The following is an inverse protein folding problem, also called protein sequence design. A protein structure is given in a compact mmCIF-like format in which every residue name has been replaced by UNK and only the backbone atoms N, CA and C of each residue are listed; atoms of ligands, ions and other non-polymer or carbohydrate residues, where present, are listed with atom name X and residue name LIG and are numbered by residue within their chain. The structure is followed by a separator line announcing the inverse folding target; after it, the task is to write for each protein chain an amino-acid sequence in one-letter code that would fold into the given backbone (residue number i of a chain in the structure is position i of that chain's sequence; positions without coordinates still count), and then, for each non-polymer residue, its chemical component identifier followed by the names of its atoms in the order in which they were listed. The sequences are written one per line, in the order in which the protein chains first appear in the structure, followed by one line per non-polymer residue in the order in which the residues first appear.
data_IF_720926745600
#
_entry.id   IF_720926745600
#
_cell.length_a   1.000
_cell.length_b   1.000
_cell.length_c   1.000
_cell.angle_alpha   90.00
_cell.angle_beta   90.00
_cell.angle_gamma   90.00
#
_symmetry.space_group_name_H-M   'P 1'
#
loop_
_entity.id
_entity.type
_entity.pdbx_description
1 polymer ?
#
# COMPACT_ATOMS: atom_id res chain seq x y z
N UNK A 1 -18.75 23.30 19.63
CA UNK A 1 -18.13 24.65 20.25
C UNK A 1 -16.62 24.09 20.28
N UNK A 2 -15.74 23.45 21.41
CA UNK A 2 -14.78 22.98 21.54
C UNK A 2 -14.14 22.34 20.01
N UNK A 3 -14.71 21.14 19.36
CA UNK A 3 -14.28 20.75 18.29
C UNK A 3 -14.20 21.80 17.34
N UNK A 4 -15.15 22.74 16.90
CA UNK A 4 -15.25 23.60 16.00
C UNK A 4 -14.32 25.08 16.12
N UNK A 5 -13.78 25.32 17.03
CA UNK A 5 -12.64 26.00 17.45
C UNK A 5 -11.26 25.06 17.08
N UNK A 6 -10.93 23.96 17.86
CA UNK A 6 -9.82 23.56 17.07
C UNK A 6 -9.78 22.83 15.82
N UNK A 7 -10.73 23.14 14.96
CA UNK A 7 -10.42 23.09 13.25
C UNK A 7 -9.96 24.37 12.82
N UNK A 8 -11.53 25.46 13.58
CA UNK A 8 -10.91 27.33 12.80
C UNK A 8 -9.07 27.21 13.38
N UNK A 9 -8.65 26.62 14.81
CA UNK A 9 -7.35 27.04 14.99
C UNK A 9 -6.47 26.17 13.89
N UNK A 10 -6.64 24.86 13.76
CA UNK A 10 -6.18 24.59 12.83
C UNK A 10 -6.02 24.87 11.23
N UNK A 11 -7.65 25.10 11.12
CA UNK A 11 -7.41 25.92 9.78
C UNK A 11 -6.70 27.43 9.42
N UNK A 12 -7.26 28.20 10.38
CA UNK A 12 -5.69 29.52 10.58
C UNK A 12 -4.40 29.40 10.84
N UNK A 13 -3.94 28.10 11.43
CA UNK A 13 -2.90 28.35 11.84
C UNK A 13 -1.81 27.46 10.51
N UNK A 14 -2.43 26.72 9.88
CA UNK A 14 -1.89 26.11 8.32
C UNK A 14 -2.02 26.34 7.17
N UNK A 15 -3.35 27.10 7.16
CA UNK A 15 -4.05 27.87 5.84
C UNK A 15 -4.11 26.98 5.01
N UNK A 16 -3.77 27.31 3.86
CA UNK A 16 -3.85 26.30 2.43
C UNK A 16 -2.82 25.08 2.50
N UNK A 17 -1.62 25.02 3.33
CA UNK A 17 -1.03 24.19 3.29
C UNK A 17 -1.37 22.42 4.23
N UNK A 18 -2.55 22.97 4.71
CA UNK A 18 -3.37 21.73 5.55
C UNK A 18 -3.07 20.79 4.17
N UNK A 19 -4.08 21.15 3.07
CA UNK A 19 -4.16 20.39 1.71
C UNK A 19 -3.03 19.96 1.39
N UNK A 20 -1.55 19.90 1.53
CA UNK A 20 -0.99 19.69 1.37
C UNK A 20 0.26 19.06 1.91
N UNK A 21 -0.22 18.17 2.38
CA UNK A 21 0.76 16.46 2.93
C UNK A 21 -0.44 15.17 3.35
N UNK A 22 0.38 14.28 3.74
CA UNK A 22 -0.07 12.75 4.17
C UNK A 22 -1.05 12.77 4.89
N UNK A 23 -1.77 13.84 5.66
CA UNK A 23 -2.46 14.27 6.51
C UNK A 23 -4.26 14.90 5.93
N UNK A 24 -4.17 14.68 4.46
CA UNK A 24 -4.92 15.83 3.66
C UNK A 24 -6.46 15.03 3.92
N UNK A 25 -6.51 13.03 3.74
CA UNK A 25 -7.76 13.09 3.99
C UNK A 25 -8.19 12.89 5.39
N UNK A 26 -7.17 13.11 6.42
CA UNK A 26 -8.02 13.06 8.01
C UNK A 26 -8.61 14.16 8.10
N UNK A 27 -7.95 15.96 7.49
CA UNK A 27 -8.29 16.69 7.87
C UNK A 27 -9.89 17.20 6.99
N UNK A 28 -9.86 16.52 5.60
CA UNK A 28 -11.46 16.46 5.04
C UNK A 28 -12.13 15.72 5.72
N UNK A 29 -11.82 14.85 6.42
CA UNK A 29 -12.99 13.96 7.08
C UNK A 29 -13.25 14.33 8.14
N UNK A 30 -12.37 15.10 9.14
CA UNK A 30 -12.78 16.16 9.81
C UNK A 30 -13.53 17.54 9.82
N UNK A 31 -13.59 17.69 8.46
CA UNK A 31 -14.37 19.07 8.45
C UNK A 31 -15.56 18.45 8.18
N UNK A 32 -15.72 17.47 7.23
CA UNK A 32 -17.12 16.76 6.77
C UNK A 32 -18.00 16.52 7.97
N UNK A 33 -16.74 16.07 9.38
CA UNK A 33 -17.65 15.54 10.45
C UNK A 33 -18.51 16.90 10.78
N UNK A 34 -17.35 18.15 10.97
CA UNK A 34 -17.96 19.19 12.09
C UNK A 34 -19.33 20.08 10.59
N UNK A 35 -18.90 19.69 9.24
CA UNK A 35 -20.64 20.61 8.56
C UNK A 35 -21.42 19.49 9.22
N UNK A 36 -21.61 17.89 9.21
CA UNK A 36 -22.67 17.17 9.50
C UNK A 36 -22.97 17.98 10.70
N UNK A 37 -22.40 18.11 11.72
CA UNK A 37 -22.57 18.50 12.78
C UNK A 37 -23.70 19.34 13.13
N UNK A 38 -22.92 21.25 12.42
CA UNK A 38 -23.55 22.27 11.98
C UNK A 38 -25.21 21.82 11.49
N UNK A 39 -25.00 20.86 10.57
CA UNK A 39 -26.28 20.52 9.65
C UNK A 39 -27.54 20.08 10.65
N UNK A 40 -26.94 19.09 11.86
CA UNK A 40 -27.36 18.63 12.71
C UNK A 40 -28.37 19.51 13.68
N UNK A 41 -27.41 20.32 14.02
CA UNK A 41 -27.75 21.33 15.42
C UNK A 41 -28.64 22.67 14.89
N UNK A 42 -28.83 22.95 12.95
CA UNK A 42 -29.18 23.63 12.52
C UNK A 42 -30.79 23.09 12.19
N UNK A 43 -30.94 21.84 11.57
CA UNK A 43 -32.20 21.09 11.47
C UNK A 43 -32.98 20.38 12.84
N UNK A 44 -31.99 20.68 14.44
CA UNK A 44 -33.29 20.30 15.53
C UNK A 44 -33.97 21.81 15.61
N UNK A 45 -32.85 23.05 15.91
CA UNK A 45 -32.92 23.84 15.82
C UNK A 45 -34.34 25.00 15.10
N UNK A 46 -34.41 24.33 13.62
CA UNK A 46 -35.24 25.00 12.93
C UNK A 46 -36.79 24.38 12.64
N UNK A 47 -36.58 23.32 13.32
CA UNK A 47 -37.68 21.96 13.25
C UNK A 47 -38.17 21.48 14.52
N UNK A 48 -37.65 21.87 15.68
CA UNK A 48 -38.22 21.52 16.93
C UNK A 48 -39.81 21.33 16.64
N UNK A 49 -40.54 21.90 16.58
CA UNK A 49 -42.16 22.57 16.56
C UNK A 49 -43.08 21.09 15.09
N UNK A 50 -42.28 20.91 14.56
CA UNK A 50 -42.90 20.12 13.03
C UNK A 50 -43.25 19.02 13.25
N UNK A 51 -44.00 17.94 13.80
CA UNK A 51 -44.68 16.60 13.56
C UNK A 51 -44.85 15.94 12.07
N UNK A 52 -43.58 16.79 11.05
CA UNK A 52 -43.78 15.97 9.47
C UNK A 52 -43.19 14.67 9.23
N UNK A 53 -43.80 14.02 9.46
CA UNK A 53 -43.50 12.23 9.26
C UNK A 53 -42.33 12.43 7.86
N UNK A 54 -41.87 13.32 6.68
CA UNK A 54 -41.43 12.86 5.80
C UNK A 54 -40.26 12.85 5.93
N UNK A 55 -40.22 14.11 7.16
CA UNK A 55 -38.58 14.64 8.13
C UNK A 55 -37.72 13.03 8.89
N UNK A 56 -38.71 12.42 9.07
CA UNK A 56 -38.11 11.18 9.96
C UNK A 56 -37.02 10.77 9.34
N UNK A 57 -36.95 10.48 8.04
CA UNK A 57 -36.21 9.56 7.16
C UNK A 57 -34.74 10.59 6.68
N UNK A 58 -34.77 11.79 6.98
CA UNK A 58 -34.14 12.75 7.13
C UNK A 58 -32.90 12.90 8.63
N UNK A 59 -33.76 12.33 9.28
CA UNK A 59 -33.45 12.53 10.75
C UNK A 59 -32.40 11.61 10.72
N UNK A 60 -32.05 10.32 10.25
CA UNK A 60 -31.04 9.37 9.89
C UNK A 60 -30.09 9.72 9.35
N UNK A 61 -29.25 10.61 8.70
CA UNK A 61 -28.01 11.23 8.49
C UNK A 61 -27.27 11.65 9.56
N UNK A 62 -28.11 12.32 10.30
CA UNK A 62 -27.20 13.25 11.87
C UNK A 62 -26.92 11.59 12.83
N UNK A 63 -27.98 11.20 12.70
CA UNK A 63 -27.82 9.45 13.79
C UNK A 63 -26.16 9.08 13.02
N UNK A 64 -25.84 9.02 11.41
CA UNK A 64 -24.80 8.24 11.09
C UNK A 64 -23.60 9.22 11.15
N UNK A 65 -23.64 10.80 11.22
CA UNK A 65 -22.73 11.99 11.74
C UNK A 65 -22.22 11.66 13.06
N UNK A 66 -22.83 11.08 14.32
CA UNK A 66 -22.82 10.44 15.74
C UNK A 66 -21.66 9.56 15.61
N UNK A 67 -22.00 8.74 15.29
CA UNK A 67 -21.46 7.09 14.80
C UNK A 67 -20.29 7.46 14.27
N UNK A 68 -19.52 8.25 13.32
CA UNK A 68 -18.73 8.94 12.51
C UNK A 68 -17.42 9.47 13.77
N UNK A 69 -18.09 10.29 14.41
CA UNK A 69 -17.50 10.67 15.68
C UNK A 69 -16.62 9.90 16.53
N UNK A 70 -17.36 8.69 16.40
CA UNK A 70 -16.45 7.51 17.39
C UNK A 70 -15.09 6.68 16.70
N UNK A 71 -15.87 6.63 15.44
CA UNK A 71 -13.95 6.44 14.41
C UNK A 71 -13.07 7.76 14.52
N UNK A 72 -12.67 8.60 15.02
CA UNK A 72 -12.18 9.70 15.27
C UNK A 72 -11.45 9.41 16.78
N UNK A 73 -11.87 8.56 17.34
CA UNK A 73 -10.98 7.89 18.31
C UNK A 73 -9.73 7.04 17.45
N UNK A 74 -10.31 6.50 16.53
CA UNK A 74 -9.36 5.55 15.87
C UNK A 74 -8.39 6.16 15.14
N UNK A 75 -8.70 7.36 15.15
CA UNK A 75 -7.24 7.85 14.15
C UNK A 75 -6.20 8.36 15.33
N UNK A 76 -6.37 8.19 16.88
CA UNK A 76 -5.58 8.39 17.50
C UNK A 76 -4.54 7.27 18.34
N UNK A 77 -5.01 6.59 17.51
CA UNK A 77 -3.75 5.11 17.48
C UNK A 77 -3.41 4.97 16.31
N UNK A 78 -2.23 5.01 16.45
CA UNK A 78 -1.14 5.00 15.31
C UNK A 78 -1.36 3.73 14.57
N UNK A 79 -1.89 2.45 15.48
CA UNK A 79 -1.99 1.33 14.89
C UNK A 79 -2.71 1.42 14.26
N UNK A 80 -4.16 1.65 14.46
CA UNK A 80 -5.29 1.73 13.52
C UNK A 80 -5.63 2.76 12.39
N UNK A 81 -5.03 3.65 12.69
CA UNK A 81 -4.65 4.61 10.97
C UNK A 81 -3.70 3.74 10.12
N UNK A 82 -2.62 3.08 10.35
CA UNK A 82 -1.84 2.21 9.66
C UNK A 82 -2.64 1.32 8.70
N UNK A 83 -3.37 0.59 9.43
CA UNK A 83 -4.09 -0.44 8.80
C UNK A 83 -4.81 0.39 8.29
N UNK A 84 -5.94 0.67 8.46
CA UNK A 84 -6.65 1.94 7.74
C UNK A 84 -6.09 2.50 6.21
N UNK A 85 -5.48 2.80 6.52
CA UNK A 85 -4.32 3.20 5.20
C UNK A 85 -3.83 2.21 4.20
N UNK A 86 -3.72 1.18 4.65
CA UNK A 86 -3.23 -0.13 4.15
C UNK A 86 -4.60 -0.94 3.10
N UNK A 87 -6.23 -0.67 4.07
CA UNK A 87 -7.26 -1.15 3.72
C UNK A 87 -7.74 -0.23 2.70
N UNK A 88 -7.82 0.93 2.99
CA UNK A 88 -7.59 1.78 1.81
C UNK A 88 -6.24 1.94 0.65
N UNK A 89 -5.38 1.46 0.61
CA UNK A 89 -4.77 1.34 -0.58
C UNK A 89 -4.78 0.06 -1.30
N UNK A 90 -5.51 -0.94 -0.34
CA UNK A 90 -6.21 -2.47 -1.36
C UNK A 90 -7.32 -2.27 -2.11
N UNK A 91 -8.20 -1.41 -1.33
CA UNK A 91 -9.59 -1.08 -1.92
C UNK A 91 -9.46 -0.80 -3.52
N UNK A 92 -8.41 0.37 -4.26
CA UNK A 92 -8.36 0.47 -5.33
C UNK A 92 -7.95 -1.10 -6.23
N UNK A 93 -7.54 -1.51 -6.07
CA UNK A 93 -6.76 -2.76 -6.29
C UNK A 93 -8.26 -3.82 -6.31
N UNK A 94 -8.71 -3.89 -5.35
CA UNK A 94 -10.07 -4.56 -5.07
C UNK A 94 -11.47 -3.89 -6.00
N UNK A 95 -11.08 -2.82 -6.42
CA UNK A 95 -12.16 -2.02 -7.13
C UNK A 95 -12.52 -2.62 -8.81
N UNK A 96 -11.19 -2.87 -8.99
CA UNK A 96 -10.79 -3.64 -10.10
C UNK A 96 -11.32 -4.95 -10.60
N UNK A 97 -10.42 -5.62 -9.86
CA UNK A 97 -11.33 -6.65 -9.39
C UNK A 97 -12.58 -7.12 -9.42
N UNK A 98 -13.63 -6.06 -8.38
CA UNK A 98 -14.60 -6.75 -8.20
C UNK A 98 -15.73 -6.07 -10.01
N UNK A 99 -14.90 -4.91 -10.25
CA UNK A 99 -15.84 -4.65 -11.46
C UNK A 99 -15.44 -5.30 -13.09
N UNK A 100 -14.52 -6.44 -12.53
CA UNK A 100 -14.66 -7.71 -13.61
C UNK A 100 -15.78 -8.86 -13.59
N UNK A 101 -15.36 -8.98 -11.75
CA UNK A 101 -16.40 -9.66 -11.53
C UNK A 101 -17.75 -9.44 -11.48
N UNK A 102 -18.10 -8.48 -11.26
CA UNK A 102 -19.44 -7.68 -11.35
C UNK A 102 -19.72 -8.01 -13.09
N UNK A 103 -18.90 -7.71 -14.15
CA UNK A 103 -18.96 -7.71 -15.57
C UNK A 103 -19.62 -9.34 -15.75
N UNK A 104 -18.44 -10.39 -15.33
CA UNK A 104 -18.86 -11.62 -15.44
C UNK A 104 -20.11 -12.06 -14.98
N UNK A 105 -20.68 -11.41 -13.58
CA UNK A 105 -22.10 -11.88 -13.26
C UNK A 105 -23.07 -11.33 -14.13
N UNK A 106 -22.88 -10.03 -14.45
CA UNK A 106 -23.37 -9.08 -15.49
C UNK A 106 -23.89 -10.41 -16.78
N UNK A 107 -22.99 -10.38 -17.42
CA UNK A 107 -23.30 -11.51 -18.62
C UNK A 107 -24.06 -12.43 -18.58
N UNK A 108 -23.44 -13.58 -17.48
CA UNK A 108 -24.09 -14.58 -17.08
C UNK A 108 -25.84 -14.44 -16.61
N UNK A 109 -25.53 -13.58 -16.07
CA UNK A 109 -26.78 -12.92 -15.22
C UNK A 109 -28.37 -12.85 -16.66
N UNK A 110 -28.01 -12.20 -17.69
CA UNK A 110 -28.84 -11.87 -19.15
C UNK A 110 -28.77 -13.39 -19.16
N UNK A 111 -28.21 -13.65 -19.66
CA UNK A 111 -28.05 -15.28 -20.48
C UNK A 111 -29.01 -15.97 -20.04
N UNK A 112 -28.95 -16.19 -18.43
CA UNK A 112 -29.86 -17.14 -17.38
C UNK A 112 -31.28 -16.44 -17.33
N UNK A 113 -31.64 -15.03 -17.55
CA UNK A 113 -32.90 -14.39 -17.19
C UNK A 113 -33.30 -14.48 -18.68
N UNK A 114 -32.62 -14.31 -19.68
CA UNK A 114 -33.04 -14.25 -21.08
C UNK A 114 -33.69 -15.31 -21.28
N UNK A 115 -33.18 -16.80 -21.08
CA UNK A 115 -33.79 -18.40 -21.27
C UNK A 115 -34.59 -18.75 -19.96
N UNK A 116 -35.01 -18.08 -18.93
CA UNK A 116 -35.97 -18.43 -18.22
C UNK A 116 -36.55 -17.84 -18.27
N UNK A 117 -36.89 -16.42 -18.85
CA UNK A 117 -37.83 -15.34 -19.70
C UNK A 117 -38.30 -15.96 -20.49
N UNK A 118 -38.00 -16.55 -21.36
CA UNK A 118 -38.05 -17.12 -22.53
C UNK A 118 -39.01 -18.54 -22.66
N UNK A 119 -38.51 -19.43 -21.71
CA UNK A 119 -39.01 -20.62 -21.56
C UNK A 119 -40.31 -20.15 -20.71
N UNK A 120 -40.60 -19.70 -19.63
CA UNK A 120 -42.17 -18.93 -19.19
C UNK A 120 -42.88 -18.21 -20.02
N UNK A 121 -42.91 -17.92 -21.04
CA UNK A 121 -43.40 -17.12 -21.91
C UNK A 121 -43.90 -18.38 -22.86
N UNK A 122 -43.12 -19.36 -23.36
CA UNK A 122 -43.48 -20.76 -24.06
C UNK A 122 -44.56 -21.65 -23.31
N UNK A 123 -43.96 -21.75 -22.21
CA UNK A 123 -44.65 -22.44 -20.95
C UNK A 123 -45.87 -21.86 -20.52
N UNK A 124 -46.65 -20.57 -20.88
CA UNK A 124 -48.02 -20.37 -19.95
C UNK A 124 -49.10 -20.83 -20.71
N UNK A 125 -48.40 -21.47 -22.05
CA UNK A 125 -49.65 -22.14 -22.20
C UNK A 125 -50.48 -23.56 -21.85
N UNK A 126 -49.67 -23.86 -21.30
CA UNK A 126 -50.04 -24.80 -20.26
C UNK A 126 -50.15 -25.50 -18.93
N UNK A 127 -51.03 -25.68 -18.09
CA UNK A 127 -51.56 -25.00 -16.82
C UNK A 127 -51.23 -26.14 -15.44
N UNK A 128 -49.93 -26.52 -15.86
CA UNK A 128 -49.48 -27.73 -15.00
C UNK A 128 -48.19 -27.31 -14.18
N UNK A 129 -47.40 -26.12 -14.54
CA UNK A 129 -45.80 -25.89 -13.84
C UNK A 129 -46.25 -24.39 -13.07
N UNK A 130 -47.03 -24.18 -12.75
CA UNK A 130 -47.29 -22.64 -11.84
C UNK A 130 -46.62 -22.57 -10.46
N UNK A 131 -46.18 -23.79 -9.85
CA UNK A 131 -45.44 -23.30 -8.89
C UNK A 131 -43.65 -23.58 -9.13
N UNK A 132 -43.09 -24.33 -9.70
CA UNK A 132 -42.03 -24.52 -9.87
C UNK A 132 -41.51 -22.76 -10.99
N UNK A 133 -42.33 -22.54 -11.37
CA UNK A 133 -42.31 -21.68 -12.67
C UNK A 133 -42.06 -20.32 -11.18
N UNK A 134 -43.06 -20.14 -10.82
CA UNK A 134 -42.87 -19.05 -9.06
C UNK A 134 -41.19 -19.05 -8.70
N UNK A 135 -41.01 -20.17 -7.73
CA UNK A 135 -39.64 -20.22 -7.54
C UNK A 135 -38.13 -20.11 -8.35
N UNK A 136 -38.49 -20.30 -9.94
CA UNK A 136 -37.63 -19.91 -10.72
C UNK A 136 -37.46 -18.77 -11.14
N UNK A 137 -38.82 -17.88 -10.96
CA UNK A 137 -38.83 -16.72 -11.44
C UNK A 137 -37.99 -15.59 -10.29
N UNK A 138 -38.75 -16.02 -8.64
CA UNK A 138 -37.56 -15.61 -7.87
C UNK A 138 -36.73 -15.35 -8.25
N UNK A 139 -35.72 -16.22 -8.26
CA UNK A 139 -34.30 -16.30 -8.22
C UNK A 139 -33.95 -15.67 -9.95
N UNK A 140 -34.37 -15.92 -10.77
CA UNK A 140 -33.90 -15.82 -12.11
C UNK A 140 -35.18 -14.98 -13.28
N UNK A 141 -35.80 -14.32 -12.47
CA UNK A 141 -36.77 -13.22 -13.46
C UNK A 141 -36.60 -11.94 -13.14
N UNK A 142 -35.48 -11.75 -12.89
CA UNK A 142 -34.80 -10.02 -13.02
C UNK A 142 -33.07 -10.26 -13.20
N UNK A 143 -33.01 -9.62 -13.58
CA UNK A 143 -31.42 -9.70 -13.50
C UNK A 143 -30.58 -9.68 -12.53
N UNK A 144 -31.16 -8.29 -11.53
CA UNK A 144 -30.33 -8.20 -10.47
C UNK A 144 -30.74 -9.72 -9.63
N UNK A 145 -31.54 -10.62 -9.35
CA UNK A 145 -32.36 -11.33 -8.58
C UNK A 145 -31.34 -12.61 -9.31
N UNK A 146 -31.13 -12.94 -10.64
CA UNK A 146 -29.93 -13.79 -11.22
C UNK A 146 -28.66 -13.21 -10.95
N UNK A 147 -28.44 -12.15 -10.59
CA UNK A 147 -27.05 -12.18 -10.31
C UNK A 147 -26.88 -12.17 -8.68
N UNK A 148 -27.74 -11.50 -8.06
CA UNK A 148 -27.62 -12.36 -6.75
C UNK A 148 -27.44 -13.83 -6.16
N UNK A 149 -28.15 -14.26 -7.42
CA UNK A 149 -28.34 -16.04 -7.16
C UNK A 149 -27.12 -16.69 -7.24
N UNK A 150 -26.49 -15.95 -8.78
CA UNK A 150 -25.16 -16.63 -9.38
C UNK A 150 -24.13 -16.33 -8.48
N UNK A 151 -24.08 -14.96 -7.33
CA UNK A 151 -23.45 -14.86 -6.25
C UNK A 151 -23.35 -15.52 -4.96
N UNK A 152 -24.73 -16.16 -4.45
CA UNK A 152 -24.78 -16.80 -3.41
C UNK A 152 -24.57 -18.21 -3.97
N UNK A 153 -24.28 -18.40 -5.27
CA UNK A 153 -23.88 -20.11 -5.73
C UNK A 153 -22.18 -19.93 -5.94
N UNK A 154 -21.65 -18.56 -6.40
CA UNK A 154 -20.40 -18.77 -6.04
C UNK A 154 -19.33 -18.55 -4.97
N UNK A 155 -20.22 -17.78 -3.72
CA UNK A 155 -19.87 -17.41 -2.23
C UNK A 155 -20.20 -18.59 -1.81
N UNK A 156 -20.47 -19.86 -2.10
CA UNK A 156 -21.16 -20.87 -1.38
C UNK A 156 -22.37 -20.61 -0.52
N UNK A 157 -23.23 -20.00 -0.84
CA UNK A 157 -24.27 -19.39 0.15
C UNK A 157 -25.45 -20.45 0.19
N UNK A 158 -25.47 -21.20 -1.32
CA UNK A 158 -26.40 -22.04 -1.51
C UNK A 158 -25.69 -22.87 -2.66
N UNK A 159 -25.67 -24.27 -2.86
CA UNK A 159 -25.44 -25.36 -3.84
C UNK A 159 -25.63 -25.23 -4.84
N UNK A 160 -24.66 -24.46 -5.50
CA UNK A 160 -25.19 -24.33 -7.36
C UNK A 160 -25.94 -25.51 -8.01
N UNK A 161 -25.57 -26.75 -7.54
CA UNK A 161 -26.36 -28.23 -7.89
C UNK A 161 -28.02 -27.74 -7.71
N UNK A 162 -28.57 -26.90 -6.65
CA UNK A 162 -29.95 -26.28 -6.55
C UNK A 162 -30.60 -25.59 -7.72
N UNK A 163 -29.51 -24.72 -8.22
CA UNK A 163 -29.42 -23.91 -9.22
C UNK A 163 -30.06 -24.18 -10.37
N UNK A 164 -28.85 -25.54 -10.75
CA UNK A 164 -28.78 -26.04 -11.56
C UNK A 164 -30.32 -27.34 -12.33
N UNK A 165 -30.76 -27.77 -10.98
CA UNK A 165 -32.26 -28.05 -10.97
C UNK A 165 -33.24 -27.36 -11.21
N UNK A 166 -33.09 -26.38 -10.80
CA UNK A 166 -33.74 -25.32 -11.09
C UNK A 166 -34.25 -25.20 -12.36
N UNK A 167 -33.06 -25.37 -13.01
CA UNK A 167 -32.82 -24.73 -14.30
C UNK A 167 -33.13 -25.96 -15.75
N UNK A 168 -33.21 -27.23 -15.39
CA UNK A 168 -33.04 -27.87 -15.73
C UNK A 168 -34.58 -28.12 -16.56
N UNK A 169 -35.33 -27.63 -16.73
CA UNK A 169 -36.78 -27.62 -17.55
C UNK A 169 -36.67 -26.26 -18.47
N UNK A 170 -35.79 -25.52 -18.46
CA UNK A 170 -35.54 -24.28 -18.94
C UNK A 170 -34.90 -25.29 -20.32
N UNK A 171 -33.57 -25.87 -20.26
CA UNK A 171 -33.08 -26.58 -20.98
C UNK A 171 -31.46 -26.66 -20.97
N UNK A 172 -30.88 -27.70 -21.27
CA UNK A 172 -29.17 -28.06 -21.09
C UNK A 172 -27.98 -26.66 -21.24
N UNK A 173 -28.59 -25.78 -22.18
CA UNK A 173 -28.09 -24.62 -22.20
C UNK A 173 -27.86 -24.13 -20.98
N UNK A 174 -29.10 -24.00 -20.20
CA UNK A 174 -28.91 -22.97 -19.32
C UNK A 174 -28.16 -24.13 -18.24
N UNK A 175 -28.31 -25.68 -17.50
CA UNK A 175 -27.90 -26.16 -17.22
C UNK A 175 -26.01 -25.90 -17.45
N UNK A 176 -25.70 -25.99 -18.32
CA UNK A 176 -24.17 -25.93 -19.09
C UNK A 176 -23.83 -24.43 -18.80
N UNK A 177 -24.58 -23.67 -18.96
CA UNK A 177 -24.05 -22.01 -18.30
C UNK A 177 -23.76 -21.81 -16.90
N UNK A 178 -24.73 -22.70 -16.20
CA UNK A 178 -24.34 -22.52 -14.67
C UNK A 178 -23.41 -23.13 -14.64
N UNK A 179 -23.04 -24.47 -15.12
CA UNK A 179 -21.66 -25.12 -14.63
C UNK A 179 -20.37 -24.41 -15.21
N UNK A 180 -19.92 -23.89 -16.32
CA UNK A 180 -19.13 -23.21 -17.17
C UNK A 180 -19.11 -21.72 -16.28
N UNK A 181 -20.16 -20.98 -15.17
CA UNK A 181 -19.64 -20.11 -14.98
C UNK A 181 -19.25 -20.64 -13.45
N UNK A 182 -19.39 -21.44 -12.69
CA UNK A 182 -18.85 -22.07 -11.42
C UNK A 182 -17.33 -22.14 -11.90
N UNK A 183 -17.20 -23.10 -12.81
CA UNK A 183 -15.66 -23.39 -13.30
C UNK A 183 -14.93 -21.87 -13.07
N UNK A 184 -15.52 -21.21 -14.09
CA UNK A 184 -14.80 -19.78 -14.64
C UNK A 184 -14.89 -18.96 -13.21
N UNK A 185 -15.96 -19.02 -12.93
CA UNK A 185 -15.69 -18.05 -11.50
C UNK A 185 -14.67 -18.71 -10.21
N UNK A 186 -14.62 -20.21 -9.94
CA UNK A 186 -13.85 -20.54 -9.01
C UNK A 186 -12.44 -20.40 -9.33
N UNK A 187 -12.01 -21.04 -10.38
CA UNK A 187 -10.82 -20.49 -11.10
C UNK A 187 -10.28 -19.73 -11.43
N UNK A 188 -11.04 -18.64 -11.87
CA UNK A 188 -10.71 -16.97 -12.39
C UNK A 188 -10.76 -16.21 -11.18
N UNK A 189 -11.77 -16.30 -10.36
CA UNK A 189 -11.57 -15.40 -8.99
C UNK A 189 -10.51 -15.54 -8.35
N UNK A 190 -10.08 -16.78 -7.85
CA UNK A 190 -9.73 -17.30 -6.95
C UNK A 190 -7.91 -17.04 -7.57
N UNK A 191 -7.87 -17.12 -8.77
CA UNK A 191 -6.44 -17.17 -9.71
C UNK A 191 -5.98 -15.13 -9.57
N UNK A 192 -7.49 -14.20 -9.67
CA UNK A 192 -6.85 -13.08 -10.26
C UNK A 192 -6.92 -12.56 -9.11
N UNK A 193 -7.73 -12.61 -8.20
CA UNK A 193 -7.12 -12.31 -6.64
C UNK A 193 -5.75 -12.38 -5.87
N UNK A 194 -5.37 -14.18 -6.02
CA UNK A 194 -4.37 -14.64 -5.83
C UNK A 194 -2.69 -13.14 -6.29
N UNK A 195 -2.96 -13.58 -7.61
CA UNK A 195 -1.94 -12.66 -8.47
C UNK A 195 -2.10 -11.05 -8.03
N UNK A 196 -3.49 -10.83 -7.69
CA UNK A 196 -3.28 -9.21 -7.62
C UNK A 196 -2.94 -8.90 -5.96
N UNK A 197 -2.69 -10.32 -5.50
CA UNK A 197 -2.25 -9.52 -4.13
C UNK A 197 -0.57 -10.48 -4.11
N UNK A 198 -0.61 -10.54 -5.31
CA UNK A 198 1.07 -11.15 -5.13
C UNK A 198 1.54 -10.04 -5.86
N UNK A 199 1.26 -9.42 -7.05
CA UNK A 199 1.33 -8.25 -7.74
C UNK A 199 2.48 -7.20 -6.60
N UNK A 200 0.91 -7.16 -5.79
CA UNK A 200 1.08 -5.79 -4.91
C UNK A 200 2.43 -5.91 -3.83
N UNK A 201 2.76 -7.35 -3.60
CA UNK A 201 3.85 -7.81 -2.67
C UNK A 201 4.98 -7.64 -3.28
N UNK A 202 4.87 -7.88 -4.92
CA UNK A 202 6.55 -7.68 -5.48
C UNK A 202 6.63 -6.29 -5.54
N UNK A 203 5.24 -5.46 -5.62
CA UNK A 203 5.72 -4.41 -6.06
C UNK A 203 6.05 -3.40 -4.75
N UNK A 204 6.01 -3.55 -3.51
CA UNK A 204 5.81 -2.85 -2.44
C UNK A 204 7.77 -3.79 -2.22
N UNK A 205 7.80 -4.90 -2.41
CA UNK A 205 9.30 -5.52 -1.91
C UNK A 205 10.35 -4.66 -3.36
N UNK A 206 10.08 -4.87 -4.58
CA UNK A 206 10.47 -3.78 -5.02
C UNK A 206 11.02 -2.49 -4.79
N UNK A 207 9.71 -1.65 -4.62
CA UNK A 207 9.97 -0.19 -3.68
C UNK A 207 10.73 -0.06 -2.64
N UNK A 208 10.88 -0.81 -1.85
CA UNK A 208 11.68 -1.46 -0.71
C UNK A 208 13.19 -1.79 -0.49
N UNK A 209 13.15 -2.41 -1.74
CA UNK A 209 14.67 -2.69 -2.52
C UNK A 209 14.82 -1.65 -3.18
N UNK A 210 14.57 -0.86 -4.30
CA UNK A 210 14.56 0.94 -4.19
C UNK A 210 15.67 1.55 -3.47
N UNK A 211 14.39 1.64 -2.39
CA UNK A 211 15.06 2.84 -0.92
C UNK A 211 15.83 2.33 -0.40
N UNK A 212 15.83 0.83 -0.39
CA UNK A 212 17.14 0.23 0.78
C UNK A 212 18.43 0.89 -0.44
N UNK A 213 18.77 0.83 -1.32
CA UNK A 213 19.97 0.80 -2.50
C UNK A 213 20.21 2.16 -2.80
N UNK A 214 19.57 3.37 -2.76
CA UNK A 214 19.17 4.52 -2.98
C UNK A 214 20.16 5.22 -1.34
N UNK A 215 19.68 4.42 -0.35
CA UNK A 215 19.92 4.84 1.02
C UNK A 215 21.44 4.64 1.15
N UNK A 216 21.63 3.27 0.38
CA UNK A 216 22.86 2.84 0.55
C UNK A 216 24.31 3.57 0.04
N UNK A 217 23.49 4.12 -1.57
CA UNK A 217 24.58 4.87 -2.71
C UNK A 217 24.61 6.48 -1.70
N UNK A 218 23.76 6.95 -1.41
CA UNK A 218 23.48 8.09 -1.13
C UNK A 218 24.17 7.97 0.58
N UNK A 219 24.42 6.67 1.27
CA UNK A 219 25.26 7.02 2.56
C UNK A 219 26.88 6.80 1.88
N UNK A 220 27.28 6.12 0.81
CA UNK A 220 28.66 5.78 0.14
C UNK A 220 29.05 7.03 0.03
N UNK A 221 28.21 7.82 -0.83
CA UNK A 221 28.27 9.55 -1.21
C UNK A 221 28.67 10.12 -0.38
N UNK A 222 27.48 9.97 0.81
CA UNK A 222 28.53 11.10 1.65
C UNK A 222 29.64 10.52 2.60
N UNK A 223 29.57 9.33 2.62
CA UNK A 223 31.35 8.88 3.41
C UNK A 223 32.11 9.56 2.40
N UNK A 224 31.98 9.37 1.17
CA UNK A 224 33.10 10.57 0.46
C UNK A 224 33.58 11.51 0.16
N UNK A 225 32.44 12.32 0.80
CA UNK A 225 32.64 13.79 0.72
C UNK A 225 33.27 13.91 2.39
N UNK A 226 32.45 13.09 2.97
CA UNK A 226 33.05 13.26 4.61
C UNK A 226 34.83 12.89 4.62
N UNK A 227 35.13 12.10 4.06
CA UNK A 227 36.53 11.57 3.54
C UNK A 227 37.28 12.83 3.09
N UNK A 228 36.93 13.49 1.72
CA UNK A 228 37.35 14.76 0.70
C UNK A 228 37.65 15.54 2.15
N UNK A 229 36.71 15.95 2.84
CA UNK A 229 36.95 16.45 3.91
C UNK A 229 38.04 17.00 4.84
N UNK A 230 38.33 15.57 5.22
CA UNK A 230 39.26 15.45 6.11
C UNK A 230 40.55 15.36 5.01
N UNK A 231 40.79 14.87 3.76
CA UNK A 231 41.63 15.56 3.26
C UNK A 231 42.48 16.89 2.99
N UNK A 232 41.41 17.72 2.60
CA UNK A 232 41.38 19.40 2.77
C UNK A 232 42.11 19.53 4.13
N UNK A 233 41.91 18.75 5.10
CA UNK A 233 42.29 19.20 6.52
C UNK A 233 43.25 18.94 6.68
N UNK A 234 44.05 17.51 6.20
CA UNK A 234 45.45 16.83 6.52
C UNK A 234 46.50 17.51 5.48
N UNK A 235 45.94 18.10 3.85
CA UNK A 235 47.10 18.26 2.94
C UNK A 235 46.58 20.21 3.36
N UNK A 236 46.67 20.41 4.09
CA UNK A 236 47.26 22.01 4.50
C UNK A 236 47.99 22.75 3.64
N UNK A 237 49.32 22.01 2.60
CA UNK A 237 49.65 22.84 1.89
C UNK A 237 48.89 22.60 0.31
N UNK A 238 47.71 22.15 0.41
CA UNK A 238 47.04 21.78 -0.87
C UNK A 238 48.04 21.24 -2.50
N UNK A 239 48.93 20.38 -2.07
CA UNK A 239 49.64 19.75 -3.06
C UNK A 239 49.01 18.65 -3.29
N UNK A 240 47.83 18.25 -3.32
CA UNK A 240 47.10 16.75 -3.72
C UNK A 240 47.39 15.55 -3.46
N UNK A 241 48.61 15.12 -2.73
CA UNK A 241 49.01 13.96 -2.13
C UNK A 241 49.58 14.18 -0.94
N UNK A 242 49.36 13.07 -0.18
CA UNK A 242 50.39 13.32 1.29
C UNK A 242 51.18 12.51 1.57
N UNK A 243 52.29 12.91 1.80
CA UNK A 243 53.40 12.53 2.39
C UNK A 243 53.28 10.96 4.01
N UNK A 244 53.87 10.19 3.75
CA UNK A 244 53.94 9.65 5.21
C UNK A 244 54.22 10.33 6.26
N UNK A 245 55.07 11.54 6.04
CA UNK A 245 55.68 12.32 7.58
C UNK A 245 54.00 13.34 7.89
N UNK A 246 53.24 13.73 6.83
CA UNK A 246 52.59 14.41 6.53
C UNK A 246 50.97 13.62 7.37
N UNK A 247 51.15 12.42 6.48
CA UNK A 247 50.14 11.38 7.33
C UNK A 247 50.05 10.88 8.78
N UNK A 248 51.17 11.05 9.66
CA UNK A 248 51.46 10.76 10.61
C UNK A 248 51.78 11.24 11.64
N UNK A 249 51.69 12.62 10.92
CA UNK A 249 51.74 13.92 11.88
C UNK A 249 49.93 14.49 12.49
N UNK A 250 49.08 14.60 10.75
CA UNK A 250 48.10 14.65 11.06
C UNK A 250 46.84 13.34 11.89
N UNK A 251 47.60 11.96 11.88
CA UNK A 251 47.02 11.25 12.58
C UNK A 251 46.89 11.00 14.12
N UNK A 252 48.13 11.87 15.09
CA UNK A 252 48.17 12.00 16.13
C UNK A 252 47.28 13.78 16.31
N UNK A 253 46.56 13.94 15.60
CA UNK A 253 46.30 15.11 16.08
C UNK A 253 44.64 14.43 16.16
N UNK A 254 43.73 14.95 17.68
CA UNK A 254 42.69 14.70 17.82
C UNK A 254 41.30 14.95 17.46
N UNK A 255 41.47 16.02 16.40
CA UNK A 255 40.68 16.35 15.72
C UNK A 255 40.56 15.50 14.69
N UNK A 256 41.58 14.79 13.97
CA UNK A 256 41.37 13.78 12.51
C UNK A 256 41.26 12.39 13.40
N UNK A 257 41.83 12.41 14.66
CA UNK A 257 41.44 10.84 15.29
C UNK A 257 39.65 10.55 15.53
N UNK A 258 39.11 11.83 16.34
CA UNK A 258 37.91 11.72 16.56
C UNK A 258 36.85 11.69 15.03
N UNK A 259 37.84 11.88 13.59
CA UNK A 259 36.85 12.11 12.65
C UNK A 259 36.92 10.78 11.83
N UNK A 260 38.39 10.19 12.14
CA UNK A 260 38.06 8.64 11.77
C UNK A 260 37.68 7.60 12.48
N UNK A 261 37.54 8.01 13.71
CA UNK A 261 36.72 6.87 14.22
C UNK A 261 35.15 7.04 13.94
N UNK A 262 34.66 8.63 13.81
CA UNK A 262 33.45 8.47 13.65
C UNK A 262 32.98 8.01 12.11
N UNK A 263 34.22 7.79 11.51
CA UNK A 263 33.83 6.91 10.14
C UNK A 263 33.79 5.31 10.35
N UNK A 264 34.26 4.82 11.66
CA UNK A 264 34.24 3.46 11.79
C UNK A 264 35.12 2.94 11.58
N UNK A 265 36.77 3.91 11.55
CA UNK A 265 37.72 3.21 11.04
C UNK A 265 38.65 3.04 12.41
N UNK A 266 39.15 1.46 12.32
CA UNK A 266 40.36 1.38 13.24
C UNK A 266 41.92 1.57 13.57
N UNK A 267 42.08 2.90 13.87
CA UNK A 267 43.49 3.66 14.01
C UNK A 267 44.46 2.60 14.38
N UNK A 268 44.42 1.55 14.72
CA UNK A 268 45.05 0.50 16.19
C UNK A 268 46.79 0.33 15.36
N UNK A 269 47.26 0.64 13.93
CA UNK A 269 47.94 0.77 13.70
C UNK A 269 48.24 1.16 12.33
N UNK A 270 48.57 2.81 12.38
CA UNK A 270 48.81 3.47 11.10
C UNK A 270 49.86 3.65 10.70
N UNK A 271 50.72 3.39 10.89
CA UNK A 271 51.95 2.61 9.92
C UNK A 271 51.58 1.24 8.83
N UNK A 272 50.04 0.56 9.03
CA UNK A 272 49.86 -0.74 8.58
C UNK A 272 48.43 0.12 7.55
N UNK A 273 48.18 1.13 8.26
CA UNK A 273 46.82 2.02 7.52
C UNK A 273 47.50 2.69 6.28
N UNK A 274 48.51 3.42 6.78
CA UNK A 274 49.48 4.10 5.49
C UNK A 274 50.10 3.56 4.12
N UNK A 275 50.38 2.07 4.38
CA UNK A 275 50.90 0.91 3.70
C UNK A 275 49.53 0.41 2.57
N UNK A 276 48.33 0.39 3.24
CA UNK A 276 46.92 0.15 2.62
C UNK A 276 46.47 1.31 1.67
N UNK A 277 46.95 2.43 2.44
CA UNK A 277 46.42 3.49 1.47
C UNK A 277 47.65 3.56 0.12
N UNK A 278 48.95 3.85 0.29
CA UNK A 278 50.05 3.57 -0.30
C UNK A 278 49.40 2.49 -1.63
N UNK A 279 48.85 2.62 -2.21
CA UNK A 279 48.51 1.37 -3.49
C UNK A 279 49.33 0.88 -4.49
N UNK A 280 50.27 1.99 -4.88
CA UNK A 280 51.05 1.92 -6.15
C UNK A 280 52.62 1.96 -5.21
N UNK A 281 52.89 2.04 -4.25
CA UNK A 281 54.00 1.71 -3.24
C UNK A 281 55.18 2.88 -3.59
N UNK A 282 54.58 4.09 -3.91
CA UNK A 282 55.75 5.44 -4.10
C UNK A 282 55.77 6.29 -3.04
N UNK A 283 55.12 6.10 -2.24
CA UNK A 283 55.12 6.64 -0.68
C UNK A 283 54.91 7.93 -0.60
N UNK A 284 53.37 7.95 -1.69
CA UNK A 284 53.09 9.71 -1.29
C UNK A 284 51.39 8.45 -1.74
N UNK A 285 50.15 9.78 -1.18
CA UNK A 285 48.79 8.86 -0.90
C UNK A 285 48.09 10.16 -1.83
N UNK A 286 47.59 9.51 -3.15
CA UNK A 286 46.59 10.79 -3.85
C UNK A 286 45.23 10.83 -3.25
N UNK A 287 44.55 11.73 -3.56
CA UNK A 287 43.00 11.62 -3.13
C UNK A 287 41.95 10.26 -3.85
N UNK A 288 42.29 9.78 -4.90
CA UNK A 288 41.88 8.84 -4.99
C UNK A 288 42.18 7.33 -3.94
N UNK A 289 43.39 7.38 -3.56
CA UNK A 289 44.05 5.99 -3.10
C UNK A 289 43.81 6.27 -1.64
N UNK A 290 43.66 7.71 -1.24
CA UNK A 290 42.84 8.02 -0.10
C UNK A 290 41.81 7.86 0.18
N UNK A 291 40.70 8.10 -0.63
CA UNK A 291 39.40 7.82 -0.43
C UNK A 291 38.90 6.37 -0.95
N UNK A 292 39.44 5.44 -1.73
CA UNK A 292 39.44 3.69 -1.77
C UNK A 292 40.25 3.12 -0.87
N UNK A 293 41.28 3.66 -0.77
CA UNK A 293 42.18 2.84 0.92
C UNK A 293 40.69 3.13 1.71
N UNK A 294 40.46 3.95 2.46
CA UNK A 294 39.65 4.56 3.30
C UNK A 294 38.55 3.98 3.43
N UNK A 295 37.86 3.92 2.15
CA UNK A 295 36.67 2.64 2.18
C UNK A 295 36.62 1.69 1.89
N UNK A 296 37.65 1.53 1.68
CA UNK A 296 38.14 -0.50 2.20
C UNK A 296 38.32 -0.83 3.29
N UNK A 297 39.04 0.05 4.35
CA UNK A 297 39.27 0.12 5.87
C UNK A 297 37.94 0.25 6.67
N UNK A 298 36.82 0.93 5.83
CA UNK A 298 35.33 0.89 6.48
C UNK A 298 34.51 0.06 6.75
N UNK A 299 34.76 -0.52 8.02
CA UNK A 299 33.92 -1.40 8.27
C UNK A 299 34.93 -3.06 8.88
N UNK A 300 33.80 -4.05 8.95
CA UNK A 300 34.31 -5.38 9.25
C UNK A 300 34.76 -6.04 7.68
N UNK A 301 35.69 -6.61 7.38
CA UNK A 301 35.89 -7.06 6.66
C UNK A 301 35.25 -8.40 6.34
N UNK A 302 34.45 -8.89 5.69
CA UNK A 302 33.57 -9.69 5.15
C UNK A 302 34.45 -10.96 4.87
N UNK A 303 34.07 -12.36 5.20
CA UNK A 303 34.43 -13.56 5.04
C UNK A 303 35.18 -13.71 3.54
N UNK A 304 34.31 -13.29 2.84
CA UNK A 304 34.30 -13.32 1.49
C UNK A 304 35.78 -12.68 1.25
N UNK A 305 35.76 -11.52 1.42
CA UNK A 305 37.48 -10.50 0.91
C UNK A 305 38.73 -11.25 1.89
N UNK A 306 38.51 -12.24 2.95
CA UNK A 306 39.43 -13.17 3.31
C UNK A 306 39.62 -14.49 2.31
N UNK A 307 38.61 -14.92 2.22
CA UNK A 307 38.85 -16.22 0.99
C UNK A 307 39.16 -15.77 -0.07
N UNK A 308 39.38 -14.19 -0.96
CA UNK A 308 39.83 -13.81 -1.88
C UNK A 308 41.02 -13.48 -1.91
N UNK A 309 41.21 -13.12 -0.66
CA UNK A 309 42.83 -13.30 -0.28
C UNK A 309 43.87 -14.60 0.00
N UNK A 310 42.75 -15.19 0.44
CA UNK A 310 43.81 -16.58 0.54
C UNK A 310 43.54 -17.80 -0.50
N UNK A 311 43.20 -17.16 -1.47
CA UNK A 311 43.01 -17.73 -2.75
C UNK A 311 44.10 -17.17 -3.93
N UNK A 312 44.57 -15.78 -3.61
CA UNK A 312 45.71 -14.89 -3.96
C UNK A 312 47.05 -15.11 -3.76
N UNK A 313 46.92 -15.94 -2.46
CA UNK A 313 48.50 -16.13 -2.26
C UNK A 313 49.15 -17.97 -2.23
N UNK A 314 48.05 -18.44 -3.27
CA UNK A 314 48.41 -20.03 -3.19
C UNK A 314 48.62 -19.80 -4.51
#
# INVERSE_FOLDING_TARGET
AIFTLEQIIRFVAFRWMIFAKHERFWNIFDMVIVFFSWVEIVIRLAWADSTTSSIAKLMKLPRIARMLRLCRTARFLTSLRVMVTLIARSLKSLFWVLAVLFSILFVFSLILTQGVTDYVNAASTEVGTAREDSEMLQKFGSLFKTMFSLCQAMTNGRDWGEYGQMLSPVGLDAVVTIVVFIFFTSFSVVNIVTGVFVDGAIEMSKADRHLALEKKHRRKQQTACDLLELLIEIDADKRGWISRSDFMAAIERPDVQDFIESLEISTGQTAVLFQVLDSNGDGWVDLVEFVDGMILLQGEAKTADIQILLMQVR
#
